data_IF_845416752877
#
_entry.id   IF_845416752877
#
_cell.length_a   1.000
_cell.length_b   1.000
_cell.length_c   1.000
_cell.angle_alpha   90.00
_cell.angle_beta   90.00
_cell.angle_gamma   90.00
#
_symmetry.space_group_name_H-M   'P 1'
#
loop_
_entity.id
_entity.type
_entity.pdbx_description
1 polymer ?
#
# COMPACT_ATOMS: atom_id res chain seq x y z
N UNK A 1 2.60 18.58 1.42
CA UNK A 1 2.31 17.41 -0.58
C UNK A 1 1.05 16.40 0.48
N UNK A 2 -0.26 17.38 -0.22
CA UNK A 2 -1.38 16.73 -0.26
C UNK A 2 -1.36 15.49 -1.16
N UNK A 3 -1.64 14.23 -0.23
CA UNK A 3 -2.48 12.62 -0.88
C UNK A 3 -3.29 12.41 -1.94
N UNK A 4 -3.45 12.14 -2.65
CA UNK A 4 -4.08 12.39 -3.37
C UNK A 4 -5.43 11.75 -3.32
N UNK A 5 -5.73 11.15 -2.52
CA UNK A 5 -6.82 10.47 -1.52
C UNK A 5 -7.57 11.14 -0.62
N UNK A 6 -6.84 12.08 0.02
CA UNK A 6 -7.00 12.78 1.40
C UNK A 6 -7.04 12.22 2.26
N UNK A 7 -6.72 10.98 2.54
CA UNK A 7 -6.62 10.63 3.63
C UNK A 7 -4.86 10.60 4.09
N UNK A 8 -4.69 10.51 5.75
CA UNK A 8 -3.68 10.28 6.61
C UNK A 8 -2.50 8.83 5.96
N UNK A 9 -2.01 9.26 5.09
CA UNK A 9 -0.88 7.71 4.82
C UNK A 9 0.23 7.76 6.04
N UNK A 10 0.26 7.03 6.76
CA UNK A 10 1.63 6.35 7.26
C UNK A 10 2.99 5.56 6.44
N UNK A 11 4.13 5.86 6.28
CA UNK A 11 4.78 4.97 5.88
C UNK A 11 5.29 4.32 7.33
N UNK A 12 5.35 2.95 7.15
CA UNK A 12 5.90 1.95 8.26
C UNK A 12 6.74 1.29 7.62
N UNK A 13 8.31 1.65 8.13
CA UNK A 13 9.41 0.80 7.92
C UNK A 13 9.18 -0.27 7.81
N UNK A 14 9.21 -1.31 6.55
CA UNK A 14 9.47 -2.86 6.69
C UNK A 14 10.92 -3.72 7.02
N UNK A 15 10.56 -4.34 6.83
CA UNK A 15 11.70 -5.64 6.69
C UNK A 15 11.70 -6.61 5.92
N UNK A 16 13.03 -7.73 5.50
CA UNK A 16 12.68 -9.04 4.91
C UNK A 16 12.16 -8.77 3.10
N UNK A 17 12.36 -7.49 2.95
CA UNK A 17 12.13 -7.25 1.40
C UNK A 17 10.10 -7.24 0.90
N UNK A 18 9.49 -7.43 2.36
CA UNK A 18 8.28 -7.00 2.20
C UNK A 18 7.45 -5.87 1.76
N UNK A 19 6.22 -5.59 1.24
CA UNK A 19 5.74 -4.49 1.03
C UNK A 19 4.40 -4.64 1.09
N UNK A 20 3.33 -4.08 1.78
CA UNK A 20 2.03 -4.41 2.20
C UNK A 20 1.21 -3.04 2.03
N UNK A 21 0.05 -3.07 1.22
CA UNK A 21 -0.49 -1.96 1.46
C UNK A 21 -1.88 -2.21 3.07
N UNK A 22 -2.05 -1.49 3.83
CA UNK A 22 -3.14 -1.71 4.87
C UNK A 22 -4.15 -1.01 5.02
N UNK A 23 -5.33 -0.87 5.19
CA UNK A 23 -6.29 0.23 5.58
C UNK A 23 -6.82 -0.66 6.87
N UNK A 24 -7.03 0.39 8.25
CA UNK A 24 -7.80 0.05 9.48
C UNK A 24 -6.67 -1.27 10.08
N UNK A 25 -5.63 -1.66 9.79
CA UNK A 25 -4.90 -2.93 10.18
C UNK A 25 -5.14 -4.16 9.14
N UNK A 26 -6.15 -4.02 8.23
CA UNK A 26 -6.45 -4.90 7.20
C UNK A 26 -5.26 -5.06 6.12
N UNK A 27 -4.76 -5.88 5.37
CA UNK A 27 -3.98 -6.42 4.32
C UNK A 27 -5.00 -5.94 2.99
N UNK A 28 -4.61 -5.08 2.28
CA UNK A 28 -5.40 -5.04 0.83
C UNK A 28 -4.43 -5.45 -0.28
N UNK A 29 -3.14 -5.18 -0.35
CA UNK A 29 -2.32 -5.47 -0.65
C UNK A 29 -1.01 -6.38 -0.63
N UNK A 30 -0.43 -7.67 -0.53
CA UNK A 30 0.73 -7.90 -0.61
C UNK A 30 1.70 -8.05 -1.47
N UNK A 31 3.14 -7.47 -1.67
CA UNK A 31 3.80 -8.15 -2.80
C UNK A 31 4.62 -9.45 -2.37
N UNK A 32 4.54 -10.09 -1.36
CA UNK A 32 4.96 -11.13 -1.21
C UNK A 32 3.86 -12.77 -1.76
N UNK A 33 2.60 -12.21 -1.91
CA UNK A 33 1.73 -12.65 -2.68
C UNK A 33 1.93 -12.55 -4.47
N UNK A 34 1.62 -11.60 -4.63
CA UNK A 34 1.60 -11.02 -6.08
C UNK A 34 2.84 -11.19 -6.76
N UNK A 35 4.10 -11.10 -5.93
CA UNK A 35 5.26 -11.25 -6.24
C UNK A 35 6.16 -9.84 -7.13
N UNK A 36 5.12 -9.00 -7.03
CA UNK A 36 5.29 -8.00 -7.58
C UNK A 36 5.43 -6.31 -6.93
N UNK A 37 5.47 -5.17 -7.11
CA UNK A 37 5.48 -3.99 -6.89
C UNK A 37 4.08 -3.79 -7.52
N UNK A 38 2.95 -2.89 -6.77
CA UNK A 38 1.88 -1.96 -7.49
C UNK A 38 1.98 -1.59 -8.66
N UNK A 39 1.69 -1.25 -9.99
CA UNK A 39 2.18 -0.76 -11.10
C UNK A 39 1.84 0.68 -10.40
N UNK A 40 2.03 2.02 -11.50
CA UNK A 40 2.07 3.47 -10.80
C UNK A 40 0.03 3.16 -10.52
N UNK A 41 -0.44 3.66 -9.64
CA UNK A 41 -1.80 3.76 -9.60
C UNK A 41 -2.86 2.66 -9.42
N UNK A 42 -2.09 1.56 -9.00
CA UNK A 42 -2.91 0.43 -8.79
C UNK A 42 -3.44 0.43 -6.96
N UNK A 43 -2.38 0.68 -6.68
CA UNK A 43 -2.48 0.98 -5.03
C UNK A 43 -2.92 1.97 -5.07
N UNK A 44 -3.72 3.08 -5.47
CA UNK A 44 -4.83 3.71 -5.43
C UNK A 44 -5.90 3.56 -5.49
N UNK A 45 -6.22 2.87 -6.54
CA UNK A 45 -7.79 1.90 -6.47
C UNK A 45 -8.06 1.06 -5.25
N UNK A 46 -6.94 0.85 -4.30
CA UNK A 46 -6.97 -0.10 -3.18
C UNK A 46 -8.25 0.81 -2.34
N UNK A 47 -8.48 1.97 -2.34
CA UNK A 47 -9.16 2.55 -1.39
C UNK A 47 -10.31 3.55 -1.94
N UNK A 48 -10.92 3.45 -3.36
CA UNK A 48 -12.19 3.81 -3.51
C UNK A 48 -13.25 3.36 -2.95
#
# INVERSE_FOLDING_TARGET
MTAKTGEKVKLVRGGGGIFEVRRDGEVLYSKAETGRFPEPGEAAKLFD
#
